data_IF_644702045721
#
_entry.id   IF_644702045721
#
_cell.length_a   1.000
_cell.length_b   1.000
_cell.length_c   1.000
_cell.angle_alpha   90.00
_cell.angle_beta   90.00
_cell.angle_gamma   90.00
#
_symmetry.space_group_name_H-M   'P 1'
#
loop_
_entity.id
_entity.type
_entity.pdbx_description
1 polymer ?
#
# COMPACT_ATOMS: atom_id res chain seq x y z
N UNK A 1 -4.78 -7.92 -17.89
CA UNK A 1 -3.69 -7.70 -16.54
C UNK A 1 -3.52 -6.28 -15.68
N UNK A 2 -4.45 -5.69 -15.66
CA UNK A 2 -4.35 -4.57 -15.17
C UNK A 2 -5.09 -3.79 -14.00
N UNK A 3 -5.18 -4.18 -12.94
CA UNK A 3 -6.19 -3.80 -11.63
C UNK A 3 -5.88 -3.72 -10.41
N UNK A 4 -4.49 -4.26 -10.61
CA UNK A 4 -3.59 -4.50 -8.82
C UNK A 4 -3.14 -2.63 -8.46
N UNK A 5 -2.58 -2.29 -8.96
CA UNK A 5 -1.73 -0.76 -8.83
C UNK A 5 -2.67 0.28 -8.98
N UNK A 6 -3.70 0.54 -9.70
CA UNK A 6 -4.62 1.34 -9.85
C UNK A 6 -5.41 1.77 -9.01
N UNK A 7 -5.93 0.64 -8.47
CA UNK A 7 -7.13 0.95 -6.95
C UNK A 7 -6.64 1.72 -5.92
N UNK A 8 -5.35 2.40 -5.49
CA UNK A 8 -5.08 3.46 -4.23
C UNK A 8 -4.82 4.21 -4.63
N UNK A 9 -4.26 4.23 -5.63
CA UNK A 9 -3.49 5.67 -5.93
C UNK A 9 -4.98 7.22 -6.63
N UNK A 10 -5.88 6.50 -7.24
CA UNK A 10 -6.98 7.23 -7.94
C UNK A 10 -8.57 7.11 -7.00
N UNK A 11 -8.49 7.07 -6.05
CA UNK A 11 -9.49 7.71 -4.75
C UNK A 11 -9.94 9.08 -5.44
N UNK A 12 -9.89 9.61 -6.46
CA UNK A 12 -10.53 10.27 -6.93
C UNK A 12 -11.97 9.96 -8.58
N UNK A 13 -12.74 9.61 -7.63
CA UNK A 13 -14.01 9.69 -9.09
C UNK A 13 -13.22 7.96 -10.43
N UNK A 14 -14.28 7.61 -9.71
CA UNK A 14 -14.40 6.39 -10.49
C UNK A 14 -14.54 5.17 -9.50
N UNK A 15 -15.60 4.24 -8.96
CA UNK A 15 -15.91 3.31 -8.16
C UNK A 15 -14.94 1.76 -9.64
N UNK A 16 -14.28 1.84 -8.77
CA UNK A 16 -13.57 0.33 -9.78
C UNK A 16 -14.30 -0.29 -9.86
N UNK A 17 -15.51 -0.86 -10.95
CA UNK A 17 -16.31 -1.81 -10.87
C UNK A 17 -15.24 -3.29 -10.51
N UNK A 18 -15.43 -3.63 -9.26
CA UNK A 18 -15.33 -4.57 -8.90
C UNK A 18 -16.78 -5.47 -9.19
N UNK A 19 -15.99 -6.61 -10.25
CA UNK A 19 -17.48 -7.53 -10.31
C UNK A 19 -18.47 -7.61 -9.16
N UNK A 20 -19.40 -7.63 -9.52
CA UNK A 20 -20.68 -7.71 -8.32
C UNK A 20 -20.52 -8.78 -7.91
N UNK A 21 -19.85 -9.16 -6.98
CA UNK A 21 -19.46 -10.55 -6.21
C UNK A 21 -21.30 -10.99 -5.81
N UNK A 22 -21.33 -12.22 -6.55
CA UNK A 22 -22.60 -13.52 -6.84
C UNK A 22 -22.28 -13.26 -5.33
N UNK A 23 -23.81 -13.00 -4.71
CA UNK A 23 -23.87 -13.89 -3.30
C UNK A 23 -23.36 -15.82 -3.30
N UNK A 24 -22.40 -15.86 -3.46
CA UNK A 24 -21.79 -17.16 -3.16
C UNK A 24 -22.69 -17.42 -1.49
N UNK A 25 -23.55 -18.35 -1.73
CA UNK A 25 -24.33 -18.51 -0.31
C UNK A 25 -23.02 -19.56 0.01
N UNK A 26 -22.76 -19.15 1.49
CA UNK A 26 -21.67 -19.73 1.78
C UNK A 26 -21.82 -21.61 2.23
N UNK A 27 -21.05 -22.77 1.91
CA UNK A 27 -21.18 -24.03 1.13
C UNK A 27 -22.60 -24.21 2.63
N UNK A 28 -23.34 -25.62 1.91
CA UNK A 28 -24.44 -25.96 3.03
C UNK A 28 -23.84 -26.66 3.98
N UNK A 29 -24.03 -26.44 5.45
CA UNK A 29 -23.90 -27.58 6.44
C UNK A 29 -24.94 -28.94 6.23
N UNK A 30 -24.19 -29.96 6.77
CA UNK A 30 -25.24 -31.23 6.18
C UNK A 30 -26.07 -30.83 7.07
N UNK A 31 -27.90 -31.30 6.36
CA UNK A 31 -29.01 -31.01 6.48
C UNK A 31 -29.49 -32.42 7.02
N UNK A 32 -29.91 -32.55 8.12
CA UNK A 32 -30.74 -33.79 8.36
C UNK A 32 -32.13 -34.10 8.07
N UNK A 33 -32.17 -34.97 7.42
CA UNK A 33 -33.60 -34.85 6.91
C UNK A 33 -35.19 -34.56 7.34
N UNK A 34 -36.11 -34.29 6.69
CA UNK A 34 -37.35 -34.07 7.31
C UNK A 34 -38.27 -32.63 5.90
N UNK A 35 -38.74 -33.55 5.07
CA UNK A 35 -39.95 -33.48 4.21
C UNK A 35 -40.95 -31.97 3.84
N UNK A 36 -40.84 -31.84 2.97
CA UNK A 36 -42.33 -31.36 2.06
C UNK A 36 -42.34 -29.91 1.48
N UNK A 37 -42.65 -30.11 0.56
CA UNK A 37 -43.14 -28.83 -1.12
C UNK A 37 -42.67 -27.66 -1.25
N UNK A 38 -42.78 -27.58 -2.94
CA UNK A 38 -42.05 -26.66 -3.15
C UNK A 38 -44.21 -25.33 -3.73
N UNK A 39 -43.56 -24.34 -3.95
CA UNK A 39 -44.29 -24.10 -4.77
C UNK A 39 -43.15 -23.07 -5.96
N UNK A 40 -43.01 -22.94 -6.94
CA UNK A 40 -42.87 -22.06 -7.98
C UNK A 40 -43.44 -20.37 -8.00
N UNK A 41 -42.77 -19.57 -8.97
CA UNK A 41 -43.33 -18.38 -9.63
C UNK A 41 -41.68 -17.53 -9.35
N UNK A 42 -41.13 -16.75 -11.15
CA UNK A 42 -42.33 -16.33 -11.94
C UNK A 42 -40.74 -15.02 -12.36
N UNK A 43 -40.78 -15.47 -13.58
CA UNK A 43 -39.49 -13.93 -14.37
C UNK A 43 -40.12 -12.87 -14.50
N UNK A 44 -39.29 -11.82 -14.03
CA UNK A 44 -39.67 -10.32 -14.66
C UNK A 44 -38.28 -9.95 -14.81
N UNK A 45 -38.46 -9.67 -16.12
CA UNK A 45 -37.19 -8.97 -16.57
C UNK A 45 -37.58 -7.40 -16.54
N UNK A 46 -36.77 -6.11 -16.12
CA UNK A 46 -37.08 -5.05 -16.54
C UNK A 46 -35.40 -4.41 -17.09
N UNK A 47 -35.45 -3.85 -18.09
CA UNK A 47 -33.92 -3.17 -18.62
C UNK A 47 -34.27 -2.17 -18.36
N UNK A 48 -33.05 -1.01 -18.42
CA UNK A 48 -33.16 0.61 -18.20
C UNK A 48 -31.90 0.68 -19.23
N UNK A 49 -32.26 1.57 -20.27
CA UNK A 49 -31.00 1.84 -21.00
C UNK A 49 -30.53 3.20 -20.27
N UNK A 50 -28.40 2.87 -20.64
CA UNK A 50 -28.03 4.20 -20.28
C UNK A 50 -28.17 5.47 -21.34
N UNK A 51 -28.09 6.89 -20.99
CA UNK A 51 -27.35 7.89 -21.85
C UNK A 51 -25.86 8.00 -21.58
N UNK A 52 -24.85 7.72 -23.19
CA UNK A 52 -23.50 8.21 -22.89
C UNK A 52 -23.68 9.45 -23.19
N UNK A 53 -22.99 10.74 -22.42
CA UNK A 53 -22.51 11.94 -22.63
C UNK A 53 -21.04 11.90 -22.44
N UNK A 54 -20.24 12.40 -23.52
CA UNK A 54 -18.80 13.23 -22.94
C UNK A 54 -18.87 14.45 -22.20
N UNK A 55 -18.26 14.65 -21.42
CA UNK A 55 -16.92 16.34 -21.32
C UNK A 55 -16.29 16.03 -20.84
N UNK A 56 -15.06 16.56 -21.19
CA UNK A 56 -13.37 17.21 -21.06
C UNK A 56 -13.59 18.08 -19.92
N UNK A 57 -12.41 17.55 -19.36
CA UNK A 57 -11.66 18.07 -18.78
C UNK A 57 -11.89 18.52 -17.05
N UNK A 58 -10.98 17.89 -16.70
CA UNK A 58 -11.37 18.15 -14.98
C UNK A 58 -10.03 19.28 -13.80
N UNK A 59 -10.22 20.28 -13.39
CA UNK A 59 -9.27 20.98 -12.79
C UNK A 59 -8.28 20.79 -11.55
N UNK A 60 -9.06 19.45 -10.92
CA UNK A 60 -8.91 18.69 -9.43
C UNK A 60 -7.31 18.32 -10.24
N UNK A 61 -7.48 17.80 -10.81
CA UNK A 61 -5.65 17.47 -10.63
C UNK A 61 -4.36 17.63 -9.91
N UNK A 62 -4.57 19.33 -10.36
CA UNK A 62 -3.40 19.65 -10.03
C UNK A 62 -3.88 20.44 -8.23
N UNK A 63 -5.01 19.94 -7.52
CA UNK A 63 -4.93 20.62 -6.41
C UNK A 63 -4.33 19.04 -5.04
N UNK A 64 -4.20 17.88 -5.94
CA UNK A 64 -3.65 16.62 -5.39
C UNK A 64 -2.48 16.80 -5.18
N UNK A 65 -1.45 17.14 -6.51
CA UNK A 65 -0.31 17.69 -6.45
C UNK A 65 0.32 18.98 -5.07
N UNK A 66 -0.33 19.91 -5.28
CA UNK A 66 -0.06 20.64 -3.79
C UNK A 66 -0.55 20.48 -2.46
N UNK A 67 -1.02 19.31 -2.31
CA UNK A 67 -1.37 19.32 -0.70
C UNK A 67 -0.46 18.40 -0.19
N UNK A 68 0.21 17.19 -1.29
CA UNK A 68 1.57 16.60 -0.87
C UNK A 68 2.45 17.41 -1.22
N UNK A 69 3.05 18.34 -2.22
CA UNK A 69 3.64 19.38 -1.76
C UNK A 69 3.81 20.18 -0.69
N UNK A 70 2.50 20.63 -0.02
CA UNK A 70 2.68 21.40 1.16
C UNK A 70 2.88 20.24 2.49
N UNK A 71 2.95 19.03 2.30
CA UNK A 71 2.91 18.02 3.65
C UNK A 71 4.55 17.82 3.53
N UNK A 72 5.19 17.74 2.24
CA UNK A 72 6.66 17.13 2.72
C UNK A 72 7.67 18.84 2.79
N UNK A 73 7.17 20.10 2.01
CA UNK A 73 7.66 21.47 2.59
C UNK A 73 7.83 22.03 4.10
N UNK A 74 6.58 21.35 4.67
CA UNK A 74 6.68 21.72 5.97
C UNK A 74 7.07 20.18 7.19
N UNK A 75 7.52 19.61 6.46
CA UNK A 75 8.47 18.88 7.17
C UNK A 75 9.76 19.01 6.92
N UNK A 76 10.30 19.52 6.06
CA UNK A 76 11.77 20.24 6.03
C UNK A 76 12.14 21.69 6.50
N UNK A 77 10.99 22.30 7.19
CA UNK A 77 11.32 23.23 7.65
C UNK A 77 11.86 23.59 9.39
N UNK A 78 13.41 23.98 9.46
CA UNK A 78 13.86 24.03 10.68
C UNK A 78 12.53 24.89 11.85
N UNK A 79 12.80 24.14 13.20
CA UNK A 79 12.43 24.90 14.47
C UNK A 79 12.59 26.56 14.44
N UNK A 80 12.39 27.19 14.39
CA UNK A 80 12.58 28.53 15.25
C UNK A 80 12.59 28.97 16.04
N UNK A 81 13.90 28.78 17.00
CA UNK A 81 14.26 29.71 18.57
C UNK A 81 14.20 30.65 17.99
N UNK A 82 13.19 31.82 18.53
CA UNK A 82 13.48 32.87 19.86
C UNK A 82 14.72 32.89 20.44
N UNK A 83 15.61 33.80 20.03
CA UNK A 83 16.63 34.98 21.05
C UNK A 83 17.40 35.72 20.08
N UNK A 84 17.07 36.86 20.56
CA UNK A 84 17.39 38.44 20.38
C UNK A 84 18.77 38.33 20.70
N UNK A 85 19.85 38.76 19.24
CA UNK A 85 20.80 40.05 19.84
C UNK A 85 21.45 40.24 18.73
N UNK A 86 21.51 41.82 17.97
CA UNK A 86 22.41 42.17 16.58
C UNK A 86 23.34 42.58 17.37
N UNK A 87 24.39 43.21 16.74
CA UNK A 87 25.19 43.08 15.04
C UNK A 87 26.15 42.36 15.18
N UNK A 88 26.72 42.91 13.79
CA UNK A 88 27.26 43.60 13.05
C UNK A 88 27.16 42.71 11.24
N UNK A 89 26.41 43.48 10.18
CA UNK A 89 27.03 43.22 8.36
C UNK A 89 28.14 42.38 8.30
N UNK A 90 27.53 41.26 7.90
CA UNK A 90 28.20 40.28 6.66
C UNK A 90 27.09 40.45 5.75
N UNK A 91 27.57 41.15 4.20
CA UNK A 91 27.09 40.54 3.42
C UNK A 91 26.88 39.43 2.67
N UNK A 92 25.83 38.61 2.70
CA UNK A 92 25.29 37.13 2.47
C UNK A 92 24.70 37.31 1.66
N UNK A 93 24.79 37.10 0.16
CA UNK A 93 24.14 36.98 -0.83
C UNK A 93 22.72 36.24 -0.56
N UNK A 94 21.92 36.47 -0.51
CA UNK A 94 20.71 35.48 -0.33
C UNK A 94 19.73 34.98 -1.35
N UNK A 95 20.35 33.92 -1.86
CA UNK A 95 19.75 33.38 -3.18
C UNK A 95 18.28 33.60 -3.21
N UNK A 96 17.44 33.57 -4.60
CA UNK A 96 16.25 33.87 -4.31
C UNK A 96 15.46 32.75 -4.03
N UNK A 97 14.06 32.38 -3.78
CA UNK A 97 13.53 31.65 -3.59
C UNK A 97 14.05 30.10 -4.75
N UNK A 98 13.78 31.02 -6.00
CA UNK A 98 14.06 29.84 -7.33
C UNK A 98 15.20 29.76 -7.31
N UNK A 99 16.32 30.13 -6.86
CA UNK A 99 17.57 30.01 -6.81
C UNK A 99 18.10 28.39 -5.76
N UNK A 100 17.49 28.49 -4.83
CA UNK A 100 17.37 27.76 -3.85
C UNK A 100 16.52 26.58 -4.16
N UNK A 101 15.56 26.60 -5.20
CA UNK A 101 14.20 25.82 -5.68
C UNK A 101 15.60 25.05 -6.59
N UNK A 102 16.03 25.04 -7.57
CA UNK A 102 17.03 25.30 -8.62
C UNK A 102 18.21 23.95 -8.31
N UNK A 103 18.50 24.54 -6.92
CA UNK A 103 20.06 24.03 -6.09
C UNK A 103 19.44 22.74 -5.52
N UNK A 104 18.22 22.70 -5.26
CA UNK A 104 18.08 21.45 -4.40
C UNK A 104 17.40 20.41 -5.44
N UNK A 105 16.70 20.53 -6.75
CA UNK A 105 16.93 19.72 -7.59
C UNK A 105 17.79 19.37 -8.49
N UNK A 106 19.04 19.82 -8.58
CA UNK A 106 19.97 19.71 -8.69
C UNK A 106 20.77 18.73 -7.76
N UNK A 107 20.43 19.09 -6.93
CA UNK A 107 21.39 17.90 -5.50
C UNK A 107 20.51 16.83 -5.58
N UNK A 108 19.38 16.65 -5.71
CA UNK A 108 18.72 15.08 -5.60
C UNK A 108 18.86 15.00 -6.81
N UNK A 109 18.89 15.19 -8.01
CA UNK A 109 18.93 14.88 -9.38
C UNK A 109 20.85 13.83 -9.16
N UNK A 110 21.71 14.95 -8.93
CA UNK A 110 23.24 13.92 -8.16
C UNK A 110 23.08 12.90 -7.56
N UNK A 111 22.39 13.09 -6.50
CA UNK A 111 22.15 12.52 -5.21
C UNK A 111 21.94 10.79 -5.76
N UNK A 112 20.66 11.28 -7.01
CA UNK A 112 20.12 9.59 -7.68
C UNK A 112 20.96 9.23 -8.48
N UNK A 113 21.86 10.29 -9.53
CA UNK A 113 22.76 9.81 -10.47
C UNK A 113 23.98 8.71 -9.51
N UNK A 114 24.25 9.12 -8.46
CA UNK A 114 25.65 8.31 -7.92
C UNK A 114 25.17 7.32 -6.98
N UNK A 115 23.71 6.89 -7.12
CA UNK A 115 22.71 5.61 -6.29
C UNK A 115 22.47 4.57 -7.30
N UNK A 116 21.76 4.95 -8.74
CA UNK A 116 21.53 4.10 -9.61
C UNK A 116 23.14 3.68 -10.19
N UNK A 117 22.57 2.74 -10.83
CA UNK A 117 23.46 1.93 -11.76
C UNK A 117 23.60 2.38 -13.31
N UNK A 118 25.16 1.74 -13.05
CA UNK A 118 25.41 2.43 -14.78
C UNK A 118 25.14 1.42 -16.00
N UNK A 119 24.70 1.72 -16.95
CA UNK A 119 24.41 0.63 -18.28
C UNK A 119 23.03 0.75 -18.90
N UNK A 120 22.64 0.44 -19.85
CA UNK A 120 21.29 0.17 -20.44
C UNK A 120 20.70 -0.91 -20.28
N UNK A 121 19.47 -0.43 -19.49
CA UNK A 121 18.74 -1.41 -18.41
C UNK A 121 17.62 -2.71 -19.83
N UNK A 122 17.69 -1.84 -21.10
CA UNK A 122 16.70 -2.36 -22.32
C UNK A 122 17.56 -3.78 -22.76
N UNK A 123 18.69 -3.82 -22.12
CA UNK A 123 19.65 -4.66 -22.62
C UNK A 123 19.79 -5.95 -21.84
N UNK A 124 19.71 -5.43 -20.89
CA UNK A 124 19.48 -6.24 -19.62
C UNK A 124 18.20 -6.88 -19.58
N UNK A 125 16.82 -5.71 -19.18
CA UNK A 125 15.74 -6.56 -19.41
C UNK A 125 14.81 -6.32 -20.75
N UNK A 126 14.14 -7.50 -20.84
CA UNK A 126 13.45 -7.88 -21.72
C UNK A 126 12.07 -8.60 -21.85
N UNK A 127 10.98 -8.09 -23.20
CA UNK A 127 9.77 -8.87 -22.91
C UNK A 127 8.90 -8.28 -21.82
N UNK A 128 8.86 -7.23 -21.81
CA UNK A 128 8.21 -6.30 -20.69
C UNK A 128 6.94 -6.28 -21.09
N UNK A 129 5.72 -6.98 -19.97
CA UNK A 129 4.18 -6.81 -19.77
C UNK A 129 3.73 -6.08 -18.38
N UNK A 130 2.85 -5.17 -19.11
CA UNK A 130 2.41 -4.26 -18.06
C UNK A 130 1.77 -5.02 -16.89
N UNK A 131 2.11 -4.51 -15.24
CA UNK A 131 1.30 -5.12 -14.71
C UNK A 131 0.37 -4.69 -13.90
N UNK A 132 0.75 -3.36 -13.93
CA UNK A 132 -0.18 -2.03 -13.46
C UNK A 132 0.38 -0.59 -13.39
N UNK A 133 -0.63 0.50 -13.41
CA UNK A 133 -0.03 1.78 -13.13
C UNK A 133 -1.17 2.28 -12.07
N UNK A 134 0.24 3.29 -11.49
CA UNK A 134 -0.56 3.96 -10.32
C UNK A 134 -0.25 5.91 -10.36
N UNK A 135 -0.43 6.46 -9.37
CA UNK A 135 0.16 7.71 -9.28
C UNK A 135 1.97 7.81 -9.47
N UNK A 136 2.24 6.54 -8.82
CA UNK A 136 4.43 7.01 -9.14
C UNK A 136 4.73 5.89 -9.67
N UNK A 137 3.64 5.78 -10.86
CA UNK A 137 4.40 5.25 -12.44
C UNK A 137 3.95 4.08 -12.71
N UNK A 138 4.34 3.45 -13.54
CA UNK A 138 4.10 1.51 -14.23
C UNK A 138 4.82 0.78 -13.74
N UNK A 139 4.29 -0.42 -13.41
CA UNK A 139 5.15 -1.67 -12.78
C UNK A 139 4.96 -2.57 -14.19
N UNK A 140 5.87 -3.37 -14.68
CA UNK A 140 6.17 -4.01 -15.87
C UNK A 140 6.85 -5.27 -15.48
N UNK A 141 6.13 -6.75 -15.46
CA UNK A 141 6.92 -8.46 -15.59
C UNK A 141 8.08 -8.01 -16.12
N UNK A 142 9.30 -8.51 -16.43
CA UNK A 142 10.00 -8.65 -17.71
C UNK A 142 11.02 -9.83 -16.87
N UNK A 143 11.94 -10.06 -17.94
CA UNK A 143 12.83 -11.04 -18.21
C UNK A 143 13.81 -10.53 -18.00
N UNK A 144 15.04 -10.78 -17.02
CA UNK A 144 16.34 -10.69 -17.24
C UNK A 144 16.98 -11.68 -18.24
N UNK A 145 17.65 -11.03 -19.32
CA UNK A 145 18.22 -11.85 -20.20
C UNK A 145 19.76 -12.55 -19.38
N UNK A 146 20.67 -12.31 -18.28
CA UNK A 146 21.50 -12.35 -17.60
C UNK A 146 21.07 -13.59 -17.10
N UNK A 147 19.96 -14.09 -16.35
CA UNK A 147 19.71 -15.33 -15.60
C UNK A 147 18.42 -15.71 -16.07
N UNK A 148 17.49 -15.49 -17.06
CA UNK A 148 16.52 -15.79 -17.19
C UNK A 148 15.08 -15.76 -16.37
N UNK A 149 15.21 -15.03 -15.06
CA UNK A 149 14.83 -14.90 -14.51
C UNK A 149 13.35 -13.70 -14.51
N UNK A 150 12.47 -13.68 -14.04
CA UNK A 150 11.39 -12.92 -14.21
C UNK A 150 11.44 -12.45 -13.27
N UNK A 151 11.43 -10.40 -13.67
CA UNK A 151 11.93 -8.87 -12.72
C UNK A 151 10.29 -8.73 -12.41
N UNK A 152 10.25 -7.59 -11.36
CA UNK A 152 9.10 -6.60 -11.52
C UNK A 152 10.13 -5.32 -11.90
N UNK A 153 9.57 -4.66 -12.88
CA UNK A 153 9.97 -3.03 -13.09
C UNK A 153 9.06 -2.20 -13.01
N UNK A 154 9.75 -1.07 -11.95
CA UNK A 154 8.82 0.22 -11.54
C UNK A 154 9.49 1.04 -12.18
N UNK A 155 8.53 2.07 -13.16
CA UNK A 155 8.79 2.89 -14.15
C UNK A 155 8.55 4.24 -13.29
N UNK A 156 9.38 5.27 -13.01
CA UNK A 156 8.60 6.65 -12.64
C UNK A 156 9.16 8.01 -13.10
N UNK A 157 8.73 8.56 -14.27
CA UNK A 157 9.02 9.81 -14.91
C UNK A 157 8.82 10.65 -13.66
N UNK A 158 10.46 11.07 -13.33
CA UNK A 158 11.31 12.15 -13.14
C UNK A 158 10.81 13.39 -13.49
N UNK A 159 9.64 14.34 -13.50
CA UNK A 159 9.10 15.24 -13.99
C UNK A 159 9.17 16.65 -12.74
N UNK A 160 9.23 16.48 -11.41
CA UNK A 160 8.73 16.98 -10.39
C UNK A 160 10.07 16.73 -9.43
N UNK A 161 10.66 18.10 -8.44
CA UNK A 161 11.77 17.58 -7.02
C UNK A 161 11.37 16.80 -6.22
N UNK A 162 9.90 16.82 -6.37
CA UNK A 162 9.42 15.83 -5.17
C UNK A 162 8.95 14.46 -5.65
N UNK A 163 9.20 13.80 -6.96
CA UNK A 163 9.34 12.34 -7.95
C UNK A 163 10.83 11.97 -7.32
N UNK A 164 11.82 13.17 -7.13
CA UNK A 164 13.33 12.53 -7.20
C UNK A 164 13.68 12.12 -5.66
N UNK A 165 13.50 13.14 -4.70
CA UNK A 165 13.49 12.67 -3.26
C UNK A 165 12.88 11.08 -2.89
N UNK A 166 11.16 11.02 -3.45
CA UNK A 166 10.77 10.09 -3.43
C UNK A 166 11.81 8.70 -3.42
N UNK A 167 11.91 8.83 -5.19
CA UNK A 167 12.69 8.17 -6.13
C UNK A 167 13.97 7.38 -4.80
N UNK A 168 14.76 8.19 -4.60
CA UNK A 168 16.07 8.10 -3.86
C UNK A 168 15.38 7.70 -2.41
N UNK A 169 14.57 7.84 -2.10
CA UNK A 169 14.08 7.35 -0.58
C UNK A 169 14.28 6.07 -0.48
N UNK A 170 13.14 5.43 -2.00
CA UNK A 170 12.60 3.78 -2.33
C UNK A 170 13.57 3.27 -2.43
N UNK A 171 14.72 3.38 -3.27
CA UNK A 171 15.77 3.10 -3.56
C UNK A 171 17.06 2.77 -2.43
N UNK A 172 16.77 3.60 -1.53
CA UNK A 172 17.94 3.31 -0.38
C UNK A 172 17.31 3.00 0.71
N UNK A 173 16.10 2.80 1.33
CA UNK A 173 14.95 1.99 1.98
C UNK A 173 15.34 0.51 1.63
N UNK A 174 14.94 0.45 -0.08
CA UNK A 174 14.77 -1.09 -0.37
C UNK A 174 15.66 -1.70 -0.49
N UNK A 175 17.21 -0.80 -1.30
CA UNK A 175 18.77 -1.09 -0.98
C UNK A 175 19.56 -2.50 0.15
N UNK A 176 18.67 -0.73 1.37
CA UNK A 176 19.38 -1.40 2.78
C UNK A 176 18.70 -2.44 3.43
N UNK A 177 17.41 -2.76 2.88
CA UNK A 177 16.47 -3.25 3.91
C UNK A 177 16.52 -4.73 3.05
N UNK A 178 17.10 -5.25 3.60
CA UNK A 178 16.96 -7.21 2.85
C UNK A 178 16.79 -8.24 4.31
N UNK A 179 15.45 -8.56 3.94
CA UNK A 179 14.73 -9.02 4.93
C UNK A 179 13.73 -10.20 4.11
N UNK A 180 13.79 -11.13 4.19
CA UNK A 180 12.64 -12.35 3.51
C UNK A 180 10.77 -11.74 3.15
N UNK A 181 10.68 -10.88 4.29
CA UNK A 181 8.32 -10.39 4.49
C UNK A 181 9.38 -8.92 3.91
N UNK A 182 10.61 -8.52 2.82
CA UNK A 182 10.51 -7.76 2.46
C UNK A 182 10.56 -7.74 1.01
N UNK A 183 10.14 -7.12 -0.56
CA UNK A 183 10.48 -7.23 -1.50
C UNK A 183 11.79 -6.73 -1.84
N UNK A 184 12.74 -8.00 -2.47
CA UNK A 184 13.88 -7.87 -3.05
C UNK A 184 14.71 -6.79 -3.77
N UNK A 185 15.29 -5.31 -3.56
CA UNK A 185 15.92 -4.71 -4.54
C UNK A 185 16.89 -5.57 -5.36
N UNK A 186 16.53 -5.77 -6.67
CA UNK A 186 17.88 -5.72 -7.58
C UNK A 186 18.86 -4.86 -8.36
N UNK A 187 18.50 -4.02 -9.06
CA UNK A 187 18.74 -3.22 -8.92
C UNK A 187 17.98 -1.84 -9.76
N UNK A 188 18.52 -0.13 -9.75
CA UNK A 188 17.97 0.25 -10.48
C UNK A 188 18.89 1.71 -11.42
N UNK A 189 17.89 2.12 -12.22
CA UNK A 189 18.68 2.82 -14.21
C UNK A 189 17.45 4.20 -14.07
N UNK A 190 18.42 5.35 -14.20
CA UNK A 190 18.37 6.38 -15.13
C UNK A 190 18.02 6.40 -16.05
N UNK A 191 17.19 6.18 -17.23
CA UNK A 191 16.95 6.18 -18.44
C UNK A 191 15.74 7.43 -18.65
N UNK A 192 16.59 7.77 -19.87
CA UNK A 192 15.74 9.08 -20.55
C UNK A 192 14.53 10.24 -19.65
N UNK A 193 15.09 10.21 -18.25
CA UNK A 193 14.35 10.95 -17.13
C UNK A 193 13.29 10.40 -16.60
N UNK A 194 13.75 9.08 -16.83
CA UNK A 194 12.73 7.66 -15.86
C UNK A 194 13.64 6.92 -15.12
N UNK A 195 13.26 7.06 -13.86
CA UNK A 195 13.63 5.84 -12.69
C UNK A 195 13.07 4.20 -13.43
N UNK A 196 14.16 3.63 -13.54
CA UNK A 196 13.55 2.30 -13.45
C UNK A 196 13.76 1.73 -11.80
N UNK A 197 13.20 0.87 -11.43
CA UNK A 197 13.88 0.19 -10.31
C UNK A 197 13.18 -1.70 -10.25
N UNK A 198 14.34 -1.99 -10.43
CA UNK A 198 14.28 -3.65 -10.58
C UNK A 198 13.91 -4.13 -9.41
N UNK A 199 13.16 -5.08 -9.42
CA UNK A 199 12.67 -5.57 -7.93
C UNK A 199 12.53 -7.37 -8.17
N UNK A 200 12.60 -8.13 -7.57
CA UNK A 200 11.79 -9.83 -7.51
C UNK A 200 10.75 -9.53 -7.76
N UNK A 201 10.31 -10.59 -8.78
CA UNK A 201 8.82 -10.83 -9.29
C UNK A 201 8.17 -11.52 -8.35
N UNK A 202 6.83 -11.09 -7.64
CA UNK A 202 6.13 -11.81 -7.26
C UNK A 202 4.69 -12.72 -7.84
N UNK A 203 4.88 -13.58 -7.88
CA UNK A 203 4.09 -14.15 -8.72
C UNK A 203 2.64 -14.36 -8.71
N UNK A 204 2.48 -14.36 -7.25
CA UNK A 204 0.92 -14.60 -6.86
C UNK A 204 0.19 -13.61 -7.10
N UNK A 205 0.86 -11.94 -7.46
CA UNK A 205 0.34 -10.83 -7.14
C UNK A 205 0.13 -10.41 -5.90
N UNK A 206 -0.79 -9.45 -5.58
CA UNK A 206 -0.98 -8.21 -4.51
C UNK A 206 -2.18 -9.39 -3.37
N UNK A 207 -1.85 -9.11 -2.41
CA UNK A 207 -2.98 -8.94 -1.33
C UNK A 207 -4.29 -9.17 -1.24
N UNK A 208 -4.90 -7.64 -1.93
CA UNK A 208 -5.84 -6.74 -2.92
C UNK A 208 -5.95 -7.57 -3.23
N UNK A 209 -5.25 -8.95 -5.01
CA UNK A 209 -6.07 -9.53 -5.81
C UNK A 209 -6.72 -10.92 -5.43
N UNK A 210 -6.21 -11.25 -3.99
CA UNK A 210 -6.17 -12.53 -3.56
C UNK A 210 -7.33 -12.83 -2.44
N UNK A 211 -7.69 -11.39 -2.23
CA UNK A 211 -9.02 -10.97 -1.26
C UNK A 211 -10.31 -10.43 -2.52
N UNK A 212 -9.91 -10.09 -3.57
CA UNK A 212 -10.86 -10.04 -4.37
C UNK A 212 -11.73 -11.52 -4.79
N UNK A 213 -10.39 -12.57 -4.90
CA UNK A 213 -11.12 -14.03 -5.64
C UNK A 213 -11.36 -14.75 -4.28
N UNK A 214 -10.87 -15.23 -3.10
CA UNK A 214 -11.37 -15.90 -2.35
C UNK A 214 -11.53 -15.23 -0.71
N UNK A 215 -11.76 -16.38 0.33
CA UNK A 215 -12.36 -16.13 1.36
C UNK A 215 -10.73 -16.85 2.03
N UNK A 216 -10.36 -15.37 3.05
CA UNK A 216 -9.29 -15.94 4.23
C UNK A 216 -9.99 -17.01 5.22
N UNK A 217 -9.32 -18.13 5.71
CA UNK A 217 -9.63 -18.61 7.68
C UNK A 217 -8.76 -18.00 8.26
N UNK A 218 -9.28 -17.95 9.64
CA UNK A 218 -8.27 -17.11 10.68
C UNK A 218 -6.82 -17.94 10.73
N UNK A 219 -6.71 -19.15 10.54
CA UNK A 219 -5.43 -19.40 10.51
C UNK A 219 -4.43 -18.58 9.35
N UNK A 220 -4.66 -18.59 7.80
CA UNK A 220 -4.58 -17.54 7.03
C UNK A 220 -4.15 -16.53 7.58
N UNK A 221 -5.28 -15.66 7.64
CA UNK A 221 -4.99 -14.58 7.97
C UNK A 221 -4.02 -14.26 9.12
N UNK A 222 -3.46 -15.09 10.20
CA UNK A 222 -3.15 -15.15 11.30
C UNK A 222 -1.39 -15.39 10.53
N UNK A 223 -1.08 -15.96 9.51
CA UNK A 223 -0.47 -16.65 8.51
C UNK A 223 -0.01 -15.52 8.11
N UNK A 224 -0.63 -14.28 7.16
CA UNK A 224 -0.49 -13.42 6.63
C UNK A 224 0.07 -12.32 7.84
N UNK A 225 -0.80 -11.65 8.80
CA UNK A 225 -0.68 -10.84 9.72
C UNK A 225 0.92 -11.24 10.34
N UNK A 226 1.60 -12.58 10.74
CA UNK A 226 2.96 -12.79 10.69
C UNK A 226 4.19 -12.39 10.26
N UNK A 227 3.81 -12.51 8.84
CA UNK A 227 5.01 -12.18 7.93
C UNK A 227 5.28 -10.78 7.72
N UNK A 228 3.56 -10.29 7.82
CA UNK A 228 3.68 -8.37 7.55
C UNK A 228 4.32 -7.97 8.90
N UNK A 229 4.40 -8.42 9.91
CA UNK A 229 4.66 -8.20 11.63
C UNK A 229 6.33 -8.08 11.35
N UNK A 230 7.17 -9.35 10.81
CA UNK A 230 7.98 -9.78 10.78
C UNK A 230 9.12 -8.54 9.84
N UNK A 231 8.32 -8.22 8.54
CA UNK A 231 8.82 -7.40 8.00
C UNK A 231 8.65 -5.90 8.21
N UNK A 232 7.60 -5.37 8.83
CA UNK A 232 7.59 -4.20 10.03
C UNK A 232 8.10 -3.65 11.42
N UNK A 233 8.50 -5.33 12.30
CA UNK A 233 9.26 -5.23 13.28
C UNK A 233 10.29 -4.94 12.49
N UNK A 234 11.15 -5.56 11.32
CA UNK A 234 12.35 -5.56 10.83
C UNK A 234 13.03 -3.70 10.81
N UNK A 235 12.01 -3.00 9.54
CA UNK A 235 12.01 -1.81 9.32
C UNK A 235 11.81 -0.96 10.38
N UNK A 236 11.41 -1.18 11.22
CA UNK A 236 11.32 -0.37 13.01
C UNK A 236 12.15 -0.40 13.98
N UNK A 237 12.89 -1.63 13.52
CA UNK A 237 14.14 -1.65 14.22
C UNK A 237 15.23 -0.46 13.62
N UNK A 238 15.29 -0.83 12.44
CA UNK A 238 16.00 0.51 11.61
C UNK A 238 15.55 1.83 11.57
N UNK A 239 14.20 1.90 12.13
CA UNK A 239 14.27 3.06 12.11
C UNK A 239 13.25 3.87 11.08
N UNK A 240 12.57 2.81 10.40
CA UNK A 240 11.69 2.82 9.27
C UNK A 240 10.70 3.11 9.61
N UNK A 241 9.62 3.79 8.98
CA UNK A 241 7.87 3.78 9.08
C UNK A 241 7.74 3.45 7.60
N UNK A 242 6.97 2.59 7.55
CA UNK A 242 6.63 2.56 6.32
C UNK A 242 5.16 3.67 5.62
N UNK A 243 4.64 4.08 6.24
CA UNK A 243 3.54 4.80 6.30
C UNK A 243 2.36 4.43 4.59
N UNK A 244 2.56 3.40 4.30
CA UNK A 244 1.14 2.82 2.99
C UNK A 244 1.15 0.98 3.27
N UNK A 245 0.82 0.57 4.66
CA UNK A 245 0.67 -0.39 4.82
C UNK A 245 -1.11 -0.73 4.11
N UNK A 246 -1.00 -1.23 2.68
CA UNK A 246 -2.02 -1.72 2.57
C UNK A 246 -2.03 -2.77 1.61
N UNK A 247 -3.58 -4.06 1.39
CA UNK A 247 -3.28 -5.11 0.53
C UNK A 247 -3.03 -5.15 -0.56
N UNK A 248 -3.08 -3.97 -1.16
CA UNK A 248 -2.29 -3.40 -3.08
C UNK A 248 -0.46 -3.65 -2.65
N UNK A 249 -0.34 -3.38 -1.77
CA UNK A 249 1.31 -3.07 -1.09
C UNK A 249 1.69 -4.26 -0.09
N UNK A 250 1.40 -5.40 -0.19
CA UNK A 250 1.52 -6.77 0.23
C UNK A 250 0.99 -7.25 -0.70
N UNK A 251 2.62 -7.92 -1.34
CA UNK A 251 2.71 -8.72 -2.52
C UNK A 251 2.90 -10.91 -2.25
N UNK A 252 2.27 -11.03 -2.71
CA UNK A 252 2.45 -12.63 -2.58
C UNK A 252 2.98 -13.89 -3.58
N UNK A 253 3.56 -14.33 -3.17
CA UNK A 253 4.23 -15.62 -4.34
C UNK A 253 3.43 -17.10 -4.20
N UNK A 254 3.43 -17.22 -4.98
CA UNK A 254 2.55 -19.01 -5.35
C UNK A 254 3.06 -20.40 -4.13
N UNK A 255 4.15 -19.98 -3.98
CA UNK A 255 4.86 -20.82 -2.61
C UNK A 255 4.51 -20.45 -1.37
N UNK A 256 3.66 -19.20 -1.28
CA UNK A 256 3.07 -18.92 -0.11
C UNK A 256 3.62 -17.79 0.68
N UNK A 257 4.69 -17.41 0.16
CA UNK A 257 6.03 -15.97 0.63
C UNK A 257 5.04 -14.75 0.68
N UNK A 258 5.26 -14.52 1.64
CA UNK A 258 4.24 -12.93 1.83
C UNK A 258 5.62 -11.92 1.77
N UNK A 259 5.47 -10.34 1.54
CA UNK A 259 6.45 -9.20 1.18
C UNK A 259 5.74 -8.22 1.34
N UNK A 260 6.25 -7.04 2.40
CA UNK A 260 5.98 -5.83 1.96
C UNK A 260 6.79 -4.84 0.67
N UNK A 261 5.83 -4.06 -0.17
CA UNK A 261 6.41 -3.43 -0.96
C UNK A 261 5.98 -2.43 -1.05
N UNK A 262 6.43 -1.43 -1.73
CA UNK A 262 6.62 -0.04 -2.27
C UNK A 262 6.49 0.93 -1.10
N UNK A 263 7.62 1.35 -1.15
CA UNK A 263 8.13 1.97 -0.01
C UNK A 263 8.71 4.02 -0.36
N UNK A 264 8.36 4.05 -1.21
CA UNK A 264 8.03 5.49 -1.69
C UNK A 264 7.77 6.23 -0.78
N UNK A 265 6.89 5.91 0.07
CA UNK A 265 6.36 6.99 1.03
C UNK A 265 7.34 6.79 2.32
N UNK A 266 7.87 6.06 2.70
CA UNK A 266 9.01 5.67 4.06
C UNK A 266 9.25 6.75 4.17
N UNK A 267 9.23 7.04 5.45
CA UNK A 267 10.32 7.81 6.75
C UNK A 267 11.45 7.44 7.02
N UNK A 268 12.33 7.93 7.36
CA UNK A 268 13.87 7.27 7.94
C UNK A 268 13.85 8.24 9.16
N UNK A 269 13.73 8.19 10.68
CA UNK A 269 13.74 8.30 11.29
C UNK A 269 15.59 8.61 11.87
N UNK A 270 15.67 9.88 12.70
CA UNK A 270 17.16 10.29 13.15
C UNK A 270 16.82 10.07 14.23
N UNK A 271 18.23 9.99 15.10
CA UNK A 271 18.09 10.69 16.47
C UNK A 271 17.77 11.64 17.13
N UNK A 272 17.89 12.66 16.32
CA UNK A 272 17.12 13.71 16.63
C UNK A 272 15.85 14.23 15.75
N UNK A 273 15.50 13.10 15.43
CA UNK A 273 13.52 13.42 14.85
C UNK A 273 13.45 12.06 14.44
N UNK A 274 12.75 11.96 15.74
CA UNK A 274 12.21 10.51 16.07
C UNK A 274 11.09 10.46 15.96
N UNK A 275 10.07 11.38 15.43
CA UNK A 275 8.68 11.43 15.38
C UNK A 275 8.62 12.18 13.70
N UNK A 276 7.36 11.34 12.95
CA UNK A 276 7.45 12.07 11.50
C UNK A 276 5.50 13.16 11.92
N UNK A 277 5.64 14.18 10.88
CA UNK A 277 4.60 15.07 10.87
C UNK A 277 3.52 14.97 9.98
N UNK A 278 4.08 14.44 8.59
CA UNK A 278 3.76 14.71 7.37
C UNK A 278 2.55 13.52 7.40
N UNK A 279 1.23 14.50 6.83
CA UNK A 279 0.34 13.77 6.54
C UNK A 279 -0.04 12.83 5.04
N UNK A 280 0.83 11.84 5.46
CA UNK A 280 0.73 10.65 4.12
C UNK A 280 0.42 9.20 4.43
N UNK A 281 -0.50 9.02 3.01
CA UNK A 281 -0.66 7.46 2.98
C UNK A 281 -2.11 7.46 2.31
N UNK A 282 -2.78 6.32 2.31
CA UNK A 282 -3.79 5.81 1.59
C UNK A 282 -4.88 5.89 2.67
N UNK A 283 -6.30 6.67 2.47
CA UNK A 283 -7.00 7.30 3.87
C UNK A 283 -7.41 6.52 4.56
N UNK A 284 -7.92 5.11 3.95
CA UNK A 284 -8.75 4.05 4.92
C UNK A 284 -8.14 3.30 5.85
N UNK A 285 -6.78 3.00 5.08
CA UNK A 285 -5.58 2.86 6.39
C UNK A 285 -4.53 3.69 7.49
N UNK A 286 -4.66 4.99 7.19
CA UNK A 286 -4.32 6.20 7.74
C UNK A 286 -4.56 5.74 9.30
N UNK A 287 -3.45 5.99 10.31
CA UNK A 287 -4.11 6.61 11.98
C UNK A 287 -4.48 7.74 12.46
N UNK A 288 -5.40 7.89 13.17
CA UNK A 288 -5.98 8.72 13.42
C UNK A 288 -4.95 9.99 13.92
N UNK A 289 -3.59 10.04 13.97
CA UNK A 289 -2.96 10.43 15.06
C UNK A 289 -1.89 11.57 13.47
N UNK A 290 -2.15 10.36 12.24
CA UNK A 290 -1.86 11.11 11.22
C UNK A 290 -2.61 11.70 10.64
N UNK A 291 -4.10 11.73 10.68
CA UNK A 291 -5.18 12.09 9.99
C UNK A 291 -5.24 13.46 10.64
N UNK A 292 -4.82 13.49 12.18
CA UNK A 292 -4.85 14.90 12.82
C UNK A 292 -3.92 15.57 12.68
N UNK A 293 -2.61 15.45 11.99
CA UNK A 293 -1.42 16.19 11.57
C UNK A 293 -0.59 15.98 12.72
N UNK A 294 -0.83 14.82 13.65
CA UNK A 294 -0.15 14.86 14.90
C UNK A 294 1.62 14.37 14.94
N UNK A 295 2.29 14.83 15.99
CA UNK A 295 3.52 13.46 15.59
C UNK A 295 3.87 12.17 15.92
N UNK A 296 4.02 11.60 14.74
CA UNK A 296 3.68 10.15 15.03
C UNK A 296 4.85 9.42 14.65
N UNK A 297 4.94 8.46 15.36
CA UNK A 297 6.13 7.14 15.35
C UNK A 297 5.59 6.03 14.22
N UNK A 298 6.89 4.73 14.49
CA UNK A 298 6.30 3.43 13.67
C UNK A 298 5.08 2.41 13.90
N UNK A 299 4.00 3.13 15.11
CA UNK A 299 2.99 2.27 15.57
C UNK A 299 1.75 2.87 14.55
N UNK A 300 1.95 4.00 13.76
CA UNK A 300 1.08 4.51 12.24
C UNK A 300 0.78 3.15 11.70
N UNK A 301 1.75 2.24 11.13
CA UNK A 301 2.20 0.71 10.66
C UNK A 301 1.65 0.11 10.88
N UNK A 302 1.26 -0.47 12.44
CA UNK A 302 0.46 -0.79 13.21
C UNK A 302 -0.89 -1.20 12.89
N UNK A 303 -1.55 -0.03 13.13
CA UNK A 303 -2.71 0.52 12.60
C UNK A 303 -3.05 0.15 11.28
N UNK A 304 -1.83 0.54 10.33
CA UNK A 304 -2.93 0.11 8.95
C UNK A 304 -2.48 -1.59 8.81
N UNK A 305 -1.49 -2.12 9.26
CA UNK A 305 -2.27 -3.65 9.36
C UNK A 305 -3.22 -4.35 10.13
N UNK A 306 -3.75 -3.76 11.18
CA UNK A 306 -5.14 -3.65 11.84
C UNK A 306 -6.36 -3.26 10.81
N UNK A 307 -6.24 -2.78 9.71
CA UNK A 307 -6.91 -2.40 8.97
C UNK A 307 -6.58 -3.23 7.55
N UNK A 308 -5.87 -3.93 7.27
CA UNK A 308 -5.45 -4.97 6.44
C UNK A 308 -6.20 -6.24 7.02
N UNK A 309 -6.06 -6.59 8.50
CA UNK A 309 -6.61 -7.27 9.16
C UNK A 309 -7.95 -7.08 9.26
N UNK A 310 -8.96 -5.86 8.73
CA UNK A 310 -10.41 -6.17 8.93
C UNK A 310 -10.64 -6.38 7.24
N UNK A 311 -9.80 -5.29 6.73
CA UNK A 311 -10.12 -6.08 5.46
C UNK A 311 -10.05 -7.94 4.81
N UNK A 312 -9.01 -8.18 5.34
CA UNK A 312 -9.54 -9.94 5.20
C UNK A 312 -10.52 -10.44 5.48
N UNK A 313 -10.75 -10.00 6.74
CA UNK A 313 -12.15 -10.42 7.47
C UNK A 313 -13.55 -10.10 6.80
N UNK A 314 -13.39 -8.78 6.43
CA UNK A 314 -14.58 -8.37 5.90
C UNK A 314 -14.80 -8.14 4.26
N UNK A 315 -13.71 -8.33 3.87
CA UNK A 315 -13.28 -8.49 1.88
C UNK A 315 -13.54 -6.93 2.00
N UNK A 316 -13.04 -5.65 2.16
CA UNK A 316 -13.43 -4.21 2.01
C UNK A 316 -12.14 -3.97 2.72
N UNK A 317 -11.54 -2.44 2.80
CA UNK A 317 -11.15 -1.80 4.02
C UNK A 317 -12.42 -0.59 3.91
N UNK A 318 -12.57 -0.63 6.15
CA UNK A 318 -13.38 0.40 6.57
C UNK A 318 -13.75 1.80 5.53
N UNK A 319 -15.06 2.11 5.16
CA UNK A 319 -14.71 3.55 4.81
C UNK A 319 -14.48 3.55 2.89
N UNK A 320 -14.00 2.65 2.56
CA UNK A 320 -13.46 2.90 1.33
C UNK A 320 -13.84 3.04 -0.06
N UNK A 321 -15.08 3.02 0.13
CA UNK A 321 -16.45 3.78 -0.94
C UNK A 321 -16.71 5.11 -0.18
N UNK A 322 -16.40 5.71 0.62
CA UNK A 322 -16.50 6.82 0.72
C UNK A 322 -15.33 8.05 -0.02
N UNK A 323 -15.71 9.36 -0.35
CA UNK A 323 -14.94 10.17 -0.83
C UNK A 323 -13.61 10.78 0.31
N UNK A 324 -12.35 10.74 -0.18
CA UNK A 324 -11.38 10.85 0.57
C UNK A 324 -11.32 11.61 2.06
N UNK A 325 -12.04 12.80 1.89
CA UNK A 325 -12.22 13.85 2.68
C UNK A 325 -13.03 13.11 3.97
N UNK A 326 -14.45 12.44 3.75
CA UNK A 326 -15.57 11.73 4.48
C UNK A 326 -14.70 10.64 4.85
N UNK A 327 -13.58 9.88 4.40
CA UNK A 327 -13.17 8.89 5.30
C UNK A 327 -12.27 9.30 6.07
N UNK A 328 -11.51 10.62 6.00
CA UNK A 328 -10.20 11.18 7.17
C UNK A 328 -11.22 11.67 7.84
N UNK A 329 -12.51 12.45 7.98
CA UNK A 329 -13.62 12.77 8.90
C UNK A 329 -14.03 12.09 9.62
N UNK A 330 -14.55 10.39 8.80
CA UNK A 330 -14.74 9.73 9.30
C UNK A 330 -14.15 8.57 10.77
N UNK A 331 -12.60 8.82 10.26
CA UNK A 331 -11.27 7.96 11.39
C UNK A 331 -11.37 8.93 12.59
N UNK A 332 -11.24 10.14 12.00
CA UNK A 332 -10.93 10.95 13.23
C UNK A 332 -12.40 11.35 14.19
N UNK A 333 -13.33 11.18 13.67
CA UNK A 333 -14.41 11.28 14.50
C UNK A 333 -15.20 9.98 15.14
N UNK A 334 -14.54 8.64 14.78
CA UNK A 334 -15.21 7.09 15.16
C UNK A 334 -14.08 6.51 15.95
N UNK A 335 -12.34 6.62 15.83
CA UNK A 335 -11.96 6.06 16.12
C UNK A 335 -11.20 5.03 15.27
N UNK A 336 -11.04 3.61 15.97
CA UNK A 336 -11.15 2.53 15.51
C UNK A 336 -12.26 1.89 15.19
N UNK A 337 -12.26 1.52 14.05
CA UNK A 337 -13.48 0.78 13.24
C UNK A 337 -13.57 -0.91 14.07
N UNK A 338 -15.02 -1.37 13.91
CA UNK A 338 -15.69 -2.25 14.63
C UNK A 338 -15.94 -3.23 13.22
N UNK A 339 -15.85 -4.54 13.56
CA UNK A 339 -16.12 -5.52 12.73
C UNK A 339 -17.37 -5.61 12.74
N UNK A 340 -18.20 -5.66 12.10
CA UNK A 340 -19.50 -6.24 11.45
C UNK A 340 -20.36 -6.94 12.19
N UNK A 341 -19.56 -8.53 12.16
CA UNK A 341 -19.72 -9.33 13.32
C UNK A 341 -18.97 -10.11 13.88
N UNK A 342 -19.28 -9.10 15.04
CA UNK A 342 -17.74 -9.99 16.09
C UNK A 342 -17.96 -11.20 16.86
N UNK A 343 -19.19 -12.01 17.21
CA UNK A 343 -19.53 -12.81 17.29
C UNK A 343 -19.10 -14.05 15.90
N UNK A 344 -19.00 -13.67 15.54
CA UNK A 344 -18.52 -14.86 13.92
C UNK A 344 -16.98 -15.21 13.87
N UNK A 345 -16.19 -14.66 14.88
CA UNK A 345 -14.96 -14.56 15.25
C UNK A 345 -14.30 -15.07 16.38
N UNK A 346 -13.29 -15.55 15.81
CA UNK A 346 -12.41 -15.73 17.75
C UNK A 346 -12.29 -14.60 18.39
N UNK A 347 -11.89 -15.41 19.62
CA UNK A 347 -11.73 -14.26 20.88
C UNK A 347 -9.90 -13.67 20.64
N UNK A 348 -9.39 -14.71 19.71
CA UNK A 348 -7.57 -14.40 19.63
C UNK A 348 -7.42 -13.52 18.32
N UNK A 349 -8.59 -13.78 17.21
CA UNK A 349 -8.47 -12.43 16.21
C UNK A 349 -8.83 -10.95 16.55
N UNK A 350 -10.10 -11.15 17.77
CA UNK A 350 -10.84 -9.61 18.44
C UNK A 350 -9.73 -8.82 19.03
N UNK A 351 -9.40 -9.69 19.75
CA UNK A 351 -8.21 -9.32 20.57
C UNK A 351 -6.86 -8.83 19.91
N UNK A 352 -6.18 -9.54 18.87
CA UNK A 352 -5.63 -9.09 18.02
C UNK A 352 -6.41 -7.82 17.26
N UNK A 353 -7.05 -7.92 16.79
CA UNK A 353 -7.43 -6.37 16.27
C UNK A 353 -8.03 -5.26 17.10
N UNK A 354 -7.80 -5.49 17.99
CA UNK A 354 -8.23 -4.53 19.28
C UNK A 354 -6.57 -4.50 19.67
N UNK A 355 -5.48 -4.98 19.78
CA UNK A 355 -3.99 -4.71 19.70
C UNK A 355 -3.78 -3.57 19.11
N UNK A 356 -3.70 -3.91 17.56
CA UNK A 356 -3.36 -3.10 16.32
C UNK A 356 -3.88 -1.71 16.45
N UNK A 357 -5.54 -1.76 16.62
CA UNK A 357 -6.38 -0.69 16.72
C UNK A 357 -6.50 0.28 17.80
N UNK A 358 -5.52 0.56 18.61
CA UNK A 358 -5.75 1.47 19.74
C UNK A 358 -5.48 2.88 18.69
N UNK A 359 -6.90 3.52 19.24
CA UNK A 359 -6.19 5.03 18.79
C UNK A 359 -5.40 5.82 19.68
N UNK A 360 -5.39 5.35 21.18
CA UNK A 360 -4.02 6.13 21.72
C UNK A 360 -2.58 4.66 21.49
N UNK A 361 -1.53 6.01 20.84
CA UNK A 361 -0.60 5.37 20.59
C UNK A 361 0.31 4.59 20.67
N UNK A 362 0.04 5.17 22.74
CA UNK A 362 1.32 4.50 23.30
C UNK A 362 0.55 3.15 23.92
N UNK A 363 -1.05 3.42 23.72
CA UNK A 363 -1.55 1.49 24.05
C UNK A 363 -1.61 0.85 23.29
N UNK A 364 -1.16 1.28 21.90
CA UNK A 364 -1.13 0.54 20.77
C UNK A 364 0.00 -0.87 20.50
N UNK A 365 0.18 -1.66 20.37
CA UNK A 365 1.14 -2.92 20.46
C UNK A 365 2.25 -2.39 18.92
N UNK A 366 3.46 -2.60 19.78
CA UNK A 366 4.26 -3.00 18.77
C UNK A 366 4.53 -3.50 18.15
N UNK A 367 5.08 -3.78 16.49
CA UNK A 367 5.74 -5.25 15.85
C UNK A 367 6.11 -6.16 16.85
N UNK A 368 7.35 -5.90 18.09
CA UNK A 368 7.66 -7.24 18.07
C UNK A 368 6.65 -7.19 19.14
N UNK A 369 5.99 -6.93 20.07
CA UNK A 369 4.71 -7.49 20.69
C UNK A 369 3.43 -8.05 20.22
N UNK A 370 3.59 -8.10 19.14
CA UNK A 370 1.95 -8.32 18.00
C UNK A 370 3.09 -9.78 17.56
N UNK A 371 4.01 -9.78 17.26
CA UNK A 371 5.00 -11.33 17.30
C UNK A 371 5.09 -12.45 18.46
N UNK A 372 4.33 -12.32 19.26
CA UNK A 372 4.20 -13.00 20.50
C UNK A 372 2.48 -13.20 20.96
N UNK A 373 1.59 -12.29 19.83
CA UNK A 373 0.10 -12.61 20.19
C UNK A 373 -0.47 -13.73 19.63
N UNK A 374 -1.07 -14.42 20.54
CA UNK A 374 -1.53 -15.87 20.37
C UNK A 374 -2.33 -16.40 19.13
N UNK A 375 -2.82 -15.17 18.66
CA UNK A 375 -3.29 -15.37 17.17
C UNK A 375 -2.64 -15.48 16.16
N UNK A 376 -1.22 -15.09 16.26
CA UNK A 376 -0.19 -14.71 15.31
C UNK A 376 0.62 -16.15 15.56
N UNK A 377 0.90 -16.41 16.53
CA UNK A 377 1.64 -17.69 17.38
C UNK A 377 1.19 -19.34 16.82
N UNK A 378 -0.09 -18.88 16.92
CA UNK A 378 -1.49 -19.92 16.59
C UNK A 378 -1.27 -20.31 14.66
N UNK A 379 -1.33 -18.90 14.36
CA UNK A 379 -1.82 -18.82 12.85
C UNK A 379 -1.08 -20.37 12.30
N UNK A 380 -1.63 -20.56 10.75
CA UNK A 380 -0.83 -21.51 9.88
C UNK A 380 0.15 -21.30 9.20
N UNK A 381 1.26 -22.22 9.11
CA UNK A 381 2.36 -21.32 8.23
C UNK A 381 2.20 -21.10 7.17
N UNK A 382 3.22 -20.22 6.91
CA UNK A 382 2.87 -19.55 5.28
C UNK A 382 2.84 -20.18 4.36
N UNK A 383 3.75 -21.32 4.49
CA UNK A 383 3.14 -22.23 3.17
C UNK A 383 2.16 -22.85 2.91
N UNK A 384 0.69 -22.42 3.98
CA UNK A 384 -0.44 -23.05 3.32
C UNK A 384 -1.30 -21.73 2.59
N UNK A 385 -0.82 -21.11 2.89
CA UNK A 385 -1.57 -19.63 1.49
C UNK A 385 -1.08 -20.11 0.03
N UNK A 386 -0.28 -21.37 -0.29
CA UNK A 386 0.10 -21.43 -1.31
C UNK A 386 -0.95 -22.10 -2.01
N UNK A 387 -1.74 -23.21 -1.69
CA UNK A 387 -3.33 -23.57 -2.35
C UNK A 387 -3.86 -22.49 -2.59
N UNK A 388 -4.24 -21.43 -0.97
CA UNK A 388 -5.31 -20.07 -1.44
C UNK A 388 -4.72 -19.13 -2.65
N UNK A 389 -3.28 -18.97 -2.96
CA UNK A 389 -2.87 -18.01 -3.89
C UNK A 389 -3.38 -18.52 -5.25
N UNK A 390 -2.97 -20.36 -5.83
CA UNK A 390 -2.94 -20.64 -6.93
C UNK A 390 -5.05 -20.84 -7.31
N UNK A 391 -5.38 -21.39 -5.64
CA UNK A 391 -7.22 -20.93 -6.16
C UNK A 391 -7.76 -19.35 -6.75
N UNK A 392 -6.96 -18.64 -5.78
CA UNK A 392 -7.11 -17.58 -6.33
C UNK A 392 -6.67 -16.72 -7.57
N UNK A 393 -5.37 -17.28 -7.67
CA UNK A 393 -5.29 -16.93 -9.67
C UNK A 393 -6.19 -17.78 -10.50
N UNK A 394 -6.38 -19.07 -10.15
CA UNK A 394 -7.81 -19.61 -11.31
C UNK A 394 -9.21 -18.92 -11.59
N UNK A 395 -9.37 -19.02 -10.29
CA UNK A 395 -11.02 -17.79 -10.21
C UNK A 395 -10.23 -16.46 -10.85
N UNK A 396 -9.07 -15.56 -10.94
CA UNK A 396 -9.04 -14.33 -11.75
C UNK A 396 -8.94 -14.88 -13.34
N UNK A 397 -8.61 -15.64 -13.91
CA UNK A 397 -8.39 -16.40 -15.07
C UNK A 397 -9.46 -16.78 -15.90
N UNK A 398 -10.38 -17.51 -14.85
CA UNK A 398 -11.87 -17.74 -15.31
C UNK A 398 -12.28 -16.49 -15.89
N UNK A 399 -12.25 -15.64 -14.40
CA UNK A 399 -13.18 -14.25 -14.63
C UNK A 399 -12.63 -13.98 -16.43
N UNK A 400 -11.26 -13.68 -16.48
CA UNK A 400 -10.97 -13.37 -18.02
C UNK A 400 -11.18 -13.53 -19.16
N UNK A 401 -11.05 -15.56 -18.85
CA UNK A 401 -11.44 -15.82 -19.99
C UNK A 401 -13.24 -15.99 -20.44
N UNK A 402 -14.20 -15.38 -19.39
CA UNK A 402 -15.35 -14.96 -19.81
C UNK A 402 -16.00 -13.78 -20.12
N UNK A 403 -14.77 -13.46 -20.12
CA UNK A 403 -14.79 -11.52 -20.37
C UNK A 403 -14.38 -10.96 -21.69
N UNK A 404 -14.05 -12.24 -22.29
CA UNK A 404 -13.22 -12.34 -24.04
C UNK A 404 -14.20 -13.01 -24.57
N UNK A 405 -15.23 -13.67 -24.06
CA UNK A 405 -15.99 -14.88 -25.09
C UNK A 405 -17.09 -13.93 -25.17
#
# INVERSE_FOLDING_TARGET
MSLAMCCCSTAAFGVCPLPLRRAHAKPPQPKRPGGGRQPSFGRVLCGVSVPTTFLTGNPFLSQLSLDARSAVQRAAAPARSAAASTPPHASTSSSSPAQQLEMREEQSLRRLRSIVSLGEPRRKYSAFEELGRGGFGAVYKALDASTGQQVAIKKMALQEEMSEELAVNEIVVMRDSRNPNIVTYLDSYLVDGELWLAMEFMDGGTLYDVLGAVYLEEGQIGAVCRECLQGLHFLHSRRVIHRDVKSCNILVSMDGSVKLADFGLCAQLTPERDKCSSSVGTPSWMAPEVVRGEAYGPKVDIWSLGIVGLEMVEGEAPYQREPRLRVLELIERNGAPKLQNPRQHSALLRDFLRCCLQTDEDRRWSAQELLKHPFVTSGDPASSLAALIISAKQVQEDWRGDACA
#
